data_IF_875149208372
#
_entry.id   IF_875149208372
#
_cell.length_a   1.000
_cell.length_b   1.000
_cell.length_c   1.000
_cell.angle_alpha   90.00
_cell.angle_beta   90.00
_cell.angle_gamma   90.00
#
_symmetry.space_group_name_H-M   'P 1'
#
loop_
_entity.id
_entity.type
_entity.pdbx_description
1 polymer ?
#
# COMPACT_ATOMS: atom_id res chain seq x y z
N UNK A 1 -2.88 -6.14 -19.61
CA UNK A 1 -3.74 -4.63 -19.24
C UNK A 1 -5.15 -5.44 -18.64
N UNK A 2 -5.07 -5.02 -17.36
CA UNK A 2 -6.46 -5.36 -16.86
C UNK A 2 -7.48 -4.65 -16.87
N UNK A 3 -8.77 -5.12 -17.17
CA UNK A 3 -10.28 -4.70 -17.88
C UNK A 3 -11.19 -4.45 -16.90
N UNK A 4 -12.09 -3.93 -16.64
CA UNK A 4 -13.35 -3.86 -15.53
C UNK A 4 -12.78 -3.18 -14.28
N UNK A 5 -13.49 -4.95 -13.54
CA UNK A 5 -13.11 -4.43 -11.79
C UNK A 5 -12.38 -5.85 -11.86
N UNK A 6 -11.31 -5.67 -11.33
CA UNK A 6 -10.02 -6.52 -10.65
C UNK A 6 -9.49 -6.80 -9.30
N UNK A 7 -9.70 -7.64 -8.61
CA UNK A 7 -8.84 -7.64 -7.06
C UNK A 7 -7.63 -8.45 -6.94
N UNK A 8 -6.49 -7.19 -6.08
CA UNK A 8 -5.05 -8.33 -5.73
C UNK A 8 -5.58 -8.46 -4.25
N UNK A 9 -5.33 -9.64 -4.58
CA UNK A 9 -5.14 -10.47 -3.23
C UNK A 9 -3.57 -10.58 -2.54
N UNK A 10 -3.39 -10.23 -1.53
CA UNK A 10 -2.05 -10.49 -1.19
C UNK A 10 -1.98 -10.57 0.55
N UNK A 11 -0.77 -11.36 1.15
CA UNK A 11 -0.58 -11.13 2.51
C UNK A 11 0.48 -10.69 2.60
N UNK A 12 1.03 -10.53 3.96
CA UNK A 12 2.05 -9.55 4.43
C UNK A 12 2.26 -10.15 5.77
N UNK A 13 3.12 -10.80 6.82
CA UNK A 13 4.02 -11.03 7.91
C UNK A 13 5.47 -10.45 8.18
N UNK A 14 5.29 -9.96 9.52
CA UNK A 14 7.09 -9.35 9.32
C UNK A 14 7.88 -10.79 10.09
N UNK A 15 9.11 -9.97 9.09
CA UNK A 15 9.73 -11.12 10.09
C UNK A 15 10.72 -10.84 11.01
N UNK A 16 9.99 -11.45 12.19
CA UNK A 16 11.08 -11.07 13.75
C UNK A 16 12.37 -11.21 13.65
N UNK A 17 12.91 -11.78 12.99
CA UNK A 17 14.30 -12.17 12.97
C UNK A 17 15.38 -10.97 11.77
N UNK A 18 14.40 -10.18 11.45
CA UNK A 18 14.88 -9.22 10.63
C UNK A 18 14.56 -8.07 10.78
N UNK A 19 13.92 -7.34 11.72
CA UNK A 19 13.35 -6.61 11.44
C UNK A 19 13.00 -5.42 10.67
N UNK A 20 12.61 -4.64 10.30
CA UNK A 20 12.79 -3.26 9.01
C UNK A 20 12.85 -2.23 10.35
N UNK A 21 13.30 -1.44 9.65
CA UNK A 21 14.03 0.44 10.44
C UNK A 21 12.68 1.40 9.94
N UNK A 22 11.66 1.00 11.13
CA UNK A 22 10.50 1.84 10.88
C UNK A 22 11.10 3.52 10.17
N UNK A 23 12.47 3.76 10.91
CA UNK A 23 13.29 5.66 10.46
C UNK A 23 12.46 5.58 9.02
N UNK A 24 12.61 5.02 8.26
CA UNK A 24 12.51 4.78 6.29
C UNK A 24 10.90 4.76 5.74
N UNK A 25 10.38 4.71 4.85
CA UNK A 25 9.75 4.62 4.09
C UNK A 25 9.83 3.08 3.79
N UNK A 26 8.26 2.60 3.34
CA UNK A 26 8.56 1.01 2.95
C UNK A 26 7.24 1.23 1.65
N UNK A 27 7.86 0.64 0.98
CA UNK A 27 6.84 0.49 -0.43
C UNK A 27 6.73 -1.43 -0.61
N UNK A 28 5.55 -1.78 -0.50
CA UNK A 28 5.33 -2.98 0.11
C UNK A 28 4.90 -3.49 -0.97
N UNK A 29 3.56 -3.48 -1.68
CA UNK A 29 2.71 -3.78 -2.75
C UNK A 29 2.19 -2.86 -3.41
N UNK A 30 2.51 -2.00 -4.87
CA UNK A 30 1.95 -1.32 -5.42
C UNK A 30 1.50 -1.67 -6.48
N UNK A 31 0.90 -1.07 -7.35
CA UNK A 31 0.83 -0.82 -9.20
C UNK A 31 1.47 0.14 -9.38
N UNK A 32 2.18 0.51 -10.30
CA UNK A 32 3.10 1.08 -10.78
C UNK A 32 3.05 1.91 -12.28
N UNK A 33 2.04 2.47 -12.56
CA UNK A 33 1.53 3.22 -13.73
C UNK A 33 2.52 3.79 -14.23
N UNK A 34 1.82 4.22 -15.69
CA UNK A 34 3.39 4.75 -16.63
C UNK A 34 3.73 6.11 -16.13
N UNK A 35 3.03 6.55 -14.91
CA UNK A 35 3.80 7.99 -14.68
C UNK A 35 4.61 7.96 -13.51
N UNK A 36 5.11 6.65 -13.03
CA UNK A 36 6.21 6.22 -12.39
C UNK A 36 5.40 6.67 -10.79
N UNK A 37 4.41 6.50 -10.36
CA UNK A 37 3.05 6.94 -9.34
C UNK A 37 2.37 5.18 -8.76
N UNK A 38 2.02 4.90 -7.83
CA UNK A 38 1.36 4.30 -7.73
C UNK A 38 0.03 4.21 -8.18
N UNK A 39 -0.88 3.43 -8.53
CA UNK A 39 -2.26 3.33 -8.57
C UNK A 39 -3.19 2.82 -7.13
N UNK A 40 -2.51 2.18 -6.38
CA UNK A 40 -2.37 2.11 -4.86
C UNK A 40 -1.59 1.57 -4.29
N UNK A 41 -1.03 2.19 -3.22
CA UNK A 41 -0.12 1.31 -2.39
C UNK A 41 0.02 0.91 -1.08
N UNK A 42 0.87 -0.79 -0.50
CA UNK A 42 0.87 -0.96 0.88
C UNK A 42 1.76 -0.03 1.29
N UNK A 43 1.60 0.85 2.19
CA UNK A 43 2.99 1.50 2.64
C UNK A 43 3.14 1.23 4.43
N UNK A 44 4.39 1.52 4.61
CA UNK A 44 4.20 0.87 6.04
C UNK A 44 5.89 2.08 6.30
N UNK A 45 6.28 2.15 8.11
CA UNK A 45 7.44 3.21 8.15
C UNK A 45 7.30 4.78 8.17
N UNK A 46 8.43 5.35 7.70
CA UNK A 46 8.01 6.67 8.27
C UNK A 46 8.33 7.18 7.02
N UNK A 47 6.96 8.67 6.44
CA UNK A 47 6.82 8.86 4.96
C UNK A 47 7.82 9.37 4.93
N UNK A 48 8.64 9.42 3.28
CA UNK A 48 9.52 10.37 2.54
C UNK A 48 8.83 11.72 2.54
N UNK A 49 8.98 12.43 3.39
CA UNK A 49 8.43 14.30 3.53
C UNK A 49 9.70 14.84 3.14
N UNK A 50 10.56 14.53 3.92
CA UNK A 50 11.98 15.41 3.75
C UNK A 50 13.50 14.35 4.61
N UNK A 51 13.88 14.21 3.52
CA UNK A 51 15.75 13.34 4.20
C UNK A 51 16.46 13.96 5.18
N UNK A 52 16.13 15.22 5.58
CA UNK A 52 16.96 16.00 7.03
C UNK A 52 15.83 15.22 8.25
N UNK A 53 14.53 14.33 8.33
CA UNK A 53 13.89 14.20 9.74
C UNK A 53 14.70 12.84 9.90
N UNK A 54 15.34 13.25 11.60
CA UNK A 54 15.22 11.42 12.29
C UNK A 54 14.27 11.49 13.28
N UNK A 55 13.39 12.03 13.53
CA UNK A 55 11.83 11.94 13.51
C UNK A 55 11.41 10.37 13.00
N UNK A 56 11.09 9.48 13.62
CA UNK A 56 10.53 8.40 13.30
C UNK A 56 8.91 8.23 13.47
N UNK A 57 8.08 8.71 12.61
CA UNK A 57 6.29 8.87 12.76
C UNK A 57 5.70 8.02 13.43
N UNK A 58 4.82 8.53 14.29
CA UNK A 58 4.20 7.92 15.52
C UNK A 58 3.40 6.15 15.37
N UNK A 59 3.03 6.88 13.67
CA UNK A 59 1.77 5.53 12.79
C UNK A 59 3.27 4.98 12.24
N UNK A 60 4.59 5.13 12.31
CA UNK A 60 5.36 4.25 11.29
C UNK A 60 5.46 2.58 12.07
N UNK A 61 4.83 1.99 12.49
CA UNK A 61 4.28 0.48 12.77
C UNK A 61 2.85 0.51 12.22
N UNK A 62 2.48 1.52 11.32
CA UNK A 62 0.76 0.78 10.73
C UNK A 62 0.98 0.46 9.20
N UNK A 63 0.38 -0.40 8.71
CA UNK A 63 0.15 -0.76 7.79
C UNK A 63 -0.55 -0.01 6.80
N UNK A 64 -0.56 0.89 5.95
CA UNK A 64 -1.16 1.76 5.07
C UNK A 64 -1.41 1.64 3.87
N UNK A 65 -2.90 1.56 3.09
CA UNK A 65 -3.29 1.61 2.17
C UNK A 65 -3.34 2.74 1.42
N UNK A 66 -3.06 3.40 0.66
CA UNK A 66 -2.83 4.73 0.13
C UNK A 66 -3.39 4.69 -1.29
N UNK A 67 -4.15 6.11 -1.80
CA UNK A 67 -4.82 5.98 -2.95
C UNK A 67 -3.56 6.54 -4.18
N UNK A 68 -3.94 6.92 -5.24
CA UNK A 68 -2.88 7.48 -6.13
C UNK A 68 -2.42 8.66 -5.45
N UNK A 69 -3.19 9.60 -4.86
CA UNK A 69 -3.03 11.08 -4.34
C UNK A 69 -2.13 10.83 -3.30
N UNK A 70 -1.93 9.02 -2.97
CA UNK A 70 -1.61 9.31 -1.38
C UNK A 70 -2.30 9.70 -0.67
N UNK A 71 -3.72 9.62 -0.66
CA UNK A 71 -4.58 10.40 0.43
C UNK A 71 -4.39 8.44 0.93
N UNK A 72 -4.95 8.30 2.49
CA UNK A 72 -5.25 6.86 3.03
C UNK A 72 -6.75 6.15 3.48
N UNK A 73 -6.89 5.13 2.58
CA UNK A 73 -7.68 4.41 2.43
C UNK A 73 -8.21 3.72 3.83
N UNK A 74 -7.11 3.25 3.83
CA UNK A 74 -7.18 2.19 5.25
C UNK A 74 -5.88 2.12 6.27
N UNK A 75 -5.55 1.68 7.37
CA UNK A 75 -4.55 1.83 7.99
C UNK A 75 -5.14 0.62 9.35
N UNK A 76 -4.22 -0.34 9.96
CA UNK A 76 -3.86 -1.31 10.73
C UNK A 76 -2.60 -1.38 11.57
N UNK A 77 -2.65 -0.95 12.74
CA UNK A 77 -1.19 -1.64 13.63
C UNK A 77 -0.44 -2.94 12.85
N UNK A 78 0.75 -2.96 12.30
CA UNK A 78 1.36 -3.97 12.19
C UNK A 78 1.66 -5.29 12.78
N UNK A 79 1.09 -6.07 13.56
CA UNK A 79 1.56 -7.03 14.71
C UNK A 79 2.49 -8.14 14.47
N UNK A 80 3.18 -8.07 15.08
CA UNK A 80 4.32 -9.20 14.79
C UNK A 80 4.12 -10.82 15.22
N UNK A 81 3.99 -11.52 14.27
CA UNK A 81 3.97 -12.97 14.16
C UNK A 81 2.48 -13.34 13.90
N UNK A 82 1.87 -12.30 13.04
CA UNK A 82 0.64 -12.46 12.50
C UNK A 82 0.65 -11.77 10.63
N UNK A 83 -0.67 -12.97 10.54
CA UNK A 83 -0.87 -12.79 8.94
C UNK A 83 -1.36 -11.39 8.74
N UNK A 84 -1.41 -10.82 7.87
CA UNK A 84 -2.26 -9.39 7.44
C UNK A 84 -2.65 -9.58 6.15
N UNK A 85 -3.73 -10.36 5.84
CA UNK A 85 -4.27 -10.26 4.32
C UNK A 85 -5.25 -9.31 3.77
N UNK A 86 -4.89 -8.80 2.51
CA UNK A 86 -5.65 -8.20 2.22
C UNK A 86 -5.95 -8.42 0.61
N UNK A 87 -6.74 -7.82 0.54
CA UNK A 87 -7.53 -7.23 -0.99
C UNK A 87 -7.61 -5.96 -1.59
N UNK A 88 -7.04 -5.36 -2.79
CA UNK A 88 -7.53 -3.92 -2.94
C UNK A 88 -8.21 -4.40 -4.22
N UNK A 89 -9.78 -3.67 -4.14
CA UNK A 89 -10.06 -4.04 -6.03
C UNK A 89 -10.10 -2.57 -6.57
N UNK A 90 -9.75 -2.64 -7.64
CA UNK A 90 -9.57 -1.27 -8.44
C UNK A 90 -10.64 -1.76 -9.50
N UNK A 91 -11.34 -0.73 -9.94
CA UNK A 91 -12.84 -0.15 -10.77
C UNK A 91 -11.82 0.16 -11.72
N UNK A 92 -11.31 -0.18 -13.27
CA UNK A 92 -10.56 0.05 -13.96
C UNK A 92 -10.98 1.18 -15.10
N UNK A 93 -12.28 1.62 -14.83
CA UNK A 93 -13.37 2.61 -15.76
C UNK A 93 -13.93 3.09 -14.85
N UNK A 94 -14.36 3.10 -13.31
CA UNK A 94 -14.52 4.01 -12.65
C UNK A 94 -13.97 4.62 -11.66
N UNK A 95 -12.43 4.43 -12.10
CA UNK A 95 -11.01 4.93 -11.15
C UNK A 95 -11.80 4.90 -9.52
N UNK A 96 -12.34 3.49 -9.34
CA UNK A 96 -12.47 3.63 -7.63
C UNK A 96 -11.43 2.32 -7.33
N UNK A 97 -11.22 2.95 -5.96
CA UNK A 97 -10.94 1.57 -5.24
C UNK A 97 -12.09 1.02 -3.89
N UNK A 98 -11.57 -0.39 -3.44
CA UNK A 98 -11.97 -0.70 -2.06
C UNK A 98 -10.97 -1.77 -1.21
N UNK A 99 -10.73 -1.21 0.10
CA UNK A 99 -10.13 -2.32 0.99
C UNK A 99 -10.86 -3.22 1.51
N UNK A 100 -9.76 -4.51 1.46
CA UNK A 100 -10.78 -5.26 2.29
C UNK A 100 -9.17 -6.08 3.19
N UNK A 101 -9.43 -6.34 4.41
CA UNK A 101 -8.81 -6.88 5.61
C UNK A 101 -9.22 -7.77 6.12
N UNK A 102 -8.04 -8.70 6.84
CA UNK A 102 -8.11 -9.84 7.91
C UNK A 102 -6.96 -10.20 8.33
N UNK A 103 -6.82 -10.69 9.74
CA UNK A 103 -5.84 -11.19 10.28
C UNK A 103 -5.89 -12.75 10.60
N UNK A 104 -4.71 -13.29 10.42
CA UNK A 104 -4.40 -14.71 10.13
C UNK A 104 -5.31 -15.49 9.54
N UNK A 105 -6.34 -16.81 10.05
CA UNK A 105 -7.21 -17.03 9.56
C UNK A 105 -8.63 -16.79 9.23
N UNK A 106 -8.66 -15.55 9.74
CA UNK A 106 -10.10 -14.90 9.68
C UNK A 106 -11.04 -14.51 8.05
N UNK A 107 -11.93 -14.87 7.61
CA UNK A 107 -12.31 -14.36 6.16
C UNK A 107 -12.02 -12.98 6.10
N UNK A 108 -11.80 -12.92 4.82
CA UNK A 108 -11.48 -10.98 4.16
C UNK A 108 -13.34 -10.49 4.10
N UNK A 109 -12.74 -9.22 4.95
CA UNK A 109 -14.47 -8.16 4.87
C UNK A 109 -14.10 -6.94 4.14
N UNK A 110 -14.21 -6.29 3.73
CA UNK A 110 -14.55 -5.10 3.16
C UNK A 110 -14.51 -3.95 4.25
N UNK A 111 -13.47 -3.26 4.51
CA UNK A 111 -13.10 -1.80 5.67
C UNK A 111 -13.08 -1.17 5.16
N UNK A 112 -13.18 -0.58 4.13
CA UNK A 112 -13.96 0.74 3.57
C UNK A 112 -15.16 0.51 3.02
N UNK A 113 -15.33 1.69 2.33
CA UNK A 113 -16.45 1.69 1.33
C UNK A 113 -15.77 2.42 -0.48
N UNK A 114 -16.25 2.09 -1.50
CA UNK A 114 -15.77 2.06 -2.27
C UNK A 114 -15.47 3.76 -2.14
N UNK A 115 -13.82 4.03 -2.57
CA UNK A 115 -13.69 5.49 -2.61
C UNK A 115 -12.94 5.80 -3.85
N UNK A 116 -13.60 7.01 -4.68
CA UNK A 116 -12.72 7.83 -6.01
C UNK A 116 -11.29 7.59 -5.73
N UNK A 117 -10.49 7.65 -6.79
CA UNK A 117 -9.08 7.54 -7.52
C UNK A 117 -8.41 8.13 -8.40
N UNK A 118 -9.73 9.44 -8.61
CA UNK A 118 -9.24 10.22 -9.70
C UNK A 118 -8.12 10.65 -10.61
N UNK A 119 -7.29 10.79 -9.64
CA UNK A 119 -5.59 11.24 -10.50
C UNK A 119 -4.92 10.05 -10.81
N UNK A 120 -5.28 8.95 -10.83
CA UNK A 120 -5.13 7.78 -11.51
C UNK A 120 -5.63 7.93 -13.37
N UNK A 121 -4.72 7.12 -13.78
CA UNK A 121 -4.78 7.62 -14.99
C UNK A 121 -6.05 5.96 -16.18
N UNK A 122 -6.29 6.77 -17.46
CA UNK A 122 -7.53 5.68 -17.75
C UNK A 122 -6.75 4.65 -18.82
N UNK A 123 -7.07 3.49 -18.97
CA UNK A 123 -6.40 2.40 -20.48
C UNK A 123 -4.88 2.19 -19.19
N UNK A 124 -4.05 2.20 -20.91
CA UNK A 124 -3.01 1.60 -20.74
C UNK A 124 -1.72 2.15 -19.84
N UNK A 125 -2.14 3.64 -19.75
CA UNK A 125 -0.96 4.39 -19.42
C UNK A 125 -1.32 4.14 -17.47
N UNK A 126 -2.56 4.04 -17.10
CA UNK A 126 -2.61 3.51 -15.72
C UNK A 126 -3.26 2.62 -15.09
N UNK A 127 -3.25 1.42 -15.60
CA UNK A 127 -2.76 -0.27 -15.63
C UNK A 127 -2.05 -0.58 -14.51
N UNK A 128 -0.45 -0.15 -15.06
CA UNK A 128 0.77 -0.72 -14.79
C UNK A 128 0.78 -1.90 -14.92
N UNK A 129 2.43 -2.28 -13.91
CA UNK A 129 2.29 -3.05 -13.43
C UNK A 129 2.21 -3.51 -11.91
N UNK A 130 2.00 -4.73 -11.36
CA UNK A 130 1.82 -5.30 -10.21
C UNK A 130 3.49 -5.69 -9.48
N UNK A 131 3.74 -4.76 -8.52
CA UNK A 131 4.95 -5.33 -7.79
C UNK A 131 4.30 -5.67 -6.33
N UNK A 132 4.63 -6.88 -5.94
CA UNK A 132 4.61 -7.74 -4.74
C UNK A 132 6.08 -8.23 -4.27
N UNK A 133 6.91 -7.09 -3.73
CA UNK A 133 7.96 -6.53 -3.27
C UNK A 133 8.64 -5.67 -1.68
N UNK A 134 9.40 -5.72 -1.38
CA UNK A 134 10.17 -4.28 -0.72
C UNK A 134 10.53 -3.43 -1.11
N UNK A 135 10.53 -2.38 -1.40
CA UNK A 135 10.74 -1.39 -1.93
C UNK A 135 11.35 -0.13 -0.42
N UNK A 136 12.99 0.31 -0.31
CA UNK A 136 13.02 1.34 1.04
C UNK A 136 13.29 2.09 0.30
N UNK A 137 12.71 3.47 0.71
CA UNK A 137 13.18 4.98 0.85
C UNK A 137 13.97 5.24 1.60
N UNK A 138 15.73 5.97 1.32
CA UNK A 138 15.90 6.16 2.68
C UNK A 138 15.96 7.39 2.52
N UNK A 139 15.49 7.83 3.93
CA UNK A 139 15.33 8.85 4.63
C UNK A 139 15.86 9.76 5.43
N UNK A 140 18.40 9.03 4.89
CA UNK A 140 18.43 10.03 5.54
C UNK A 140 19.71 10.04 4.60
N UNK A 141 20.50 11.20 4.71
CA UNK A 141 21.40 10.82 4.23
C UNK A 141 22.64 10.52 4.51
N UNK A 142 23.32 9.50 3.81
CA UNK A 142 24.89 8.69 4.01
C UNK A 142 25.93 9.60 4.48
#
# INVERSE_FOLDING_TARGET
>A
MEVGVSKFYFSVQENEQLPLNYSHEYQIVFIEPSDGTHVFELQLGTPFSNPSTTEVAADAKFLKVRDHALNLLFETPFTAGRWHNFAVQVDWKNLTLQVFYSVGAAELVAVTSVAPNPTAATGSAGQGDFHAALLKVINTLL
#
